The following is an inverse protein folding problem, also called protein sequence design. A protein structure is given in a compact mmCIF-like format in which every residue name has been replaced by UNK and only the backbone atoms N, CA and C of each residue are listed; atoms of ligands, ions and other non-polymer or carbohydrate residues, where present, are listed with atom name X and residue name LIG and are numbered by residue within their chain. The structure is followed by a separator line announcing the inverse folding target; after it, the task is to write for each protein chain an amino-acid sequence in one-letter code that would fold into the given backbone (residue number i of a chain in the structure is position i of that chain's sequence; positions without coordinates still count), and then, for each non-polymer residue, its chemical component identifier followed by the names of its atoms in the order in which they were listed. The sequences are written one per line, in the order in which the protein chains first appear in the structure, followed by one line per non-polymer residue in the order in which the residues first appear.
data_IF_144626582784
#
_entry.id   IF_144626582784
#
_cell.length_a   1.000
_cell.length_b   1.000
_cell.length_c   1.000
_cell.angle_alpha   90.00
_cell.angle_beta   90.00
_cell.angle_gamma   90.00
#
_symmetry.space_group_name_H-M   'P 1'
#
loop_
_entity.id
_entity.type
_entity.pdbx_description
1 polymer ?
#
# COMPACT_ATOMS: atom_id res chain seq x y z
N UNK A 1 3.13 -6.99 -21.68
CA UNK A 1 3.73 -6.25 -20.67
C UNK A 1 4.08 -4.67 -20.80
N UNK A 2 4.26 -3.99 -21.68
CA UNK A 2 3.74 -2.47 -21.80
C UNK A 2 2.32 -2.10 -21.35
N UNK A 3 1.64 -2.57 -21.16
CA UNK A 3 0.66 -2.65 -20.74
C UNK A 3 0.35 -2.78 -19.11
N UNK A 4 1.40 -3.50 -18.60
CA UNK A 4 1.20 -3.55 -17.27
C UNK A 4 2.22 -2.65 -16.30
N UNK A 5 3.23 -2.61 -17.35
CA UNK A 5 4.10 -1.39 -16.72
C UNK A 5 3.43 -0.10 -16.54
N UNK A 6 2.56 0.18 -17.62
CA UNK A 6 2.41 1.37 -17.71
C UNK A 6 1.21 1.51 -16.93
N UNK A 7 0.23 0.69 -16.27
CA UNK A 7 -0.57 0.73 -15.38
C UNK A 7 -0.43 0.16 -13.89
N UNK A 8 0.73 -0.14 -13.62
CA UNK A 8 1.28 -0.25 -12.47
C UNK A 8 2.12 1.17 -12.28
N UNK A 9 2.90 2.19 -13.30
CA UNK A 9 3.42 3.23 -13.09
C UNK A 9 2.02 4.09 -12.64
N UNK A 10 0.89 3.96 -13.33
CA UNK A 10 -0.47 4.61 -12.97
C UNK A 10 -0.97 4.69 -11.39
N UNK A 11 -0.54 3.52 -10.82
CA UNK A 11 -1.60 2.88 -10.08
C UNK A 11 -0.33 3.13 -8.78
N UNK A 12 1.01 3.02 -8.86
CA UNK A 12 1.69 3.86 -8.07
C UNK A 12 1.79 5.22 -7.65
N UNK A 13 1.51 5.77 -8.56
CA UNK A 13 1.18 7.16 -8.19
C UNK A 13 0.01 8.03 -7.77
N UNK A 14 -0.92 7.28 -8.16
CA UNK A 14 -2.20 7.37 -7.52
C UNK A 14 -2.10 6.63 -5.59
N UNK A 15 -1.11 5.88 -5.60
CA UNK A 15 -0.89 4.98 -4.45
C UNK A 15 0.12 5.79 -2.86
N UNK A 16 0.88 6.26 -3.97
CA UNK A 16 1.69 7.67 -3.50
C UNK A 16 0.94 8.69 -2.86
N UNK A 17 0.08 9.44 -3.63
CA UNK A 17 -0.26 10.54 -3.67
C UNK A 17 -1.56 9.80 -2.19
N UNK A 18 -2.26 8.94 -2.65
CA UNK A 18 -3.18 8.45 -1.53
C UNK A 18 -2.44 8.09 0.20
N UNK A 19 -1.24 7.71 -0.19
CA UNK A 19 -0.45 7.18 1.02
C UNK A 19 0.13 8.62 1.85
N UNK A 20 0.68 9.78 0.93
CA UNK A 20 0.94 10.82 1.30
C UNK A 20 -0.12 11.74 2.51
N UNK A 21 -1.61 11.77 1.71
CA UNK A 21 -2.98 12.07 2.28
C UNK A 21 -2.82 11.12 3.49
N UNK A 22 -2.94 10.08 3.59
CA UNK A 22 -3.06 9.48 4.61
C UNK A 22 -2.34 9.39 5.90
N UNK A 23 -1.61 9.48 5.64
CA UNK A 23 0.17 9.73 6.58
C UNK A 23 0.08 11.20 7.12
N UNK A 24 0.04 12.24 6.44
CA UNK A 24 -0.43 13.84 6.70
C UNK A 24 -1.54 13.37 8.05
N UNK A 25 -2.56 12.46 8.08
CA UNK A 25 -3.55 12.59 9.08
C UNK A 25 -2.80 11.70 10.10
N UNK A 26 -2.64 10.48 9.78
CA UNK A 26 -1.69 9.88 10.58
C UNK A 26 -1.21 10.51 12.58
N UNK A 27 -0.14 11.64 11.08
CA UNK A 27 1.11 12.14 12.06
C UNK A 27 0.80 12.99 12.68
N UNK A 28 -0.90 13.38 12.78
CA UNK A 28 -1.17 14.19 13.93
C UNK A 28 -1.41 13.63 15.35
N UNK A 29 -1.51 12.36 15.28
CA UNK A 29 -1.40 11.35 16.64
C UNK A 29 0.20 11.42 17.10
N UNK A 30 0.30 12.04 18.04
CA UNK A 30 1.84 12.07 19.05
C UNK A 30 2.39 11.09 18.85
N UNK A 31 1.76 9.75 19.29
CA UNK A 31 2.61 8.51 19.00
C UNK A 31 3.05 8.02 17.51
N UNK A 32 2.15 8.08 17.16
CA UNK A 32 2.60 7.97 15.56
C UNK A 32 3.92 8.82 15.30
N UNK A 33 3.65 10.15 15.39
CA UNK A 33 5.19 10.86 15.17
C UNK A 33 6.61 10.51 15.62
N UNK A 34 6.12 10.17 17.23
CA UNK A 34 7.05 9.42 17.59
C UNK A 34 7.69 8.65 17.08
N UNK A 35 7.12 7.20 16.62
CA UNK A 35 7.73 6.31 16.55
C UNK A 35 8.10 6.33 14.60
N UNK A 36 7.87 7.62 14.03
CA UNK A 36 8.39 7.49 12.34
C UNK A 36 9.46 8.49 13.08
N UNK A 37 9.84 9.50 14.10
CA UNK A 37 10.97 10.10 14.45
C UNK A 37 12.52 9.07 15.09
N UNK A 38 11.63 7.88 15.56
CA UNK A 38 12.55 7.25 16.03
C UNK A 38 13.90 6.65 15.49
N UNK A 39 14.77 7.00 15.49
CA UNK A 39 15.87 6.31 14.31
C UNK A 39 16.45 5.03 14.86
N UNK A 40 16.30 4.68 16.04
CA UNK A 40 16.47 2.84 16.42
C UNK A 40 15.42 1.94 15.45
N UNK A 41 14.34 2.60 14.91
CA UNK A 41 13.77 1.76 14.58
C UNK A 41 13.84 1.92 12.93
N UNK A 42 13.21 3.50 13.01
CA UNK A 42 13.01 3.85 11.37
C UNK A 42 14.65 3.98 10.97
N UNK A 43 14.98 4.14 9.38
CA UNK A 43 15.78 4.89 9.04
C UNK A 43 15.85 6.65 8.98
N UNK A 44 16.91 7.30 9.38
CA UNK A 44 16.70 9.03 9.11
C UNK A 44 16.54 8.97 7.93
N UNK A 45 15.59 10.39 7.73
CA UNK A 45 15.08 11.11 6.47
C UNK A 45 16.54 11.71 5.76
N UNK A 46 17.47 11.81 6.47
CA UNK A 46 18.99 12.36 5.75
C UNK A 46 20.01 11.09 5.00
N UNK A 47 19.01 9.95 5.18
CA UNK A 47 19.97 8.86 4.72
C UNK A 47 19.67 8.32 3.27
N UNK A 48 20.34 8.75 2.43
CA UNK A 48 19.91 8.44 1.07
C UNK A 48 18.94 7.33 0.48
N UNK A 49 18.96 6.46 0.98
CA UNK A 49 18.82 4.74 1.09
C UNK A 49 17.25 4.85 1.43
N UNK A 50 16.70 6.01 2.34
CA UNK A 50 15.57 6.38 2.79
C UNK A 50 14.16 6.54 1.75
N UNK A 51 15.20 7.01 0.34
CA UNK A 51 14.15 7.52 -0.86
C UNK A 51 13.72 6.48 -1.46
N UNK A 52 13.76 4.94 -1.10
CA UNK A 52 13.63 3.91 -1.43
C UNK A 52 12.35 3.64 -1.24
N UNK A 53 11.76 4.44 -0.14
CA UNK A 53 10.38 4.88 0.29
C UNK A 53 9.43 5.10 -0.31
N UNK A 54 9.97 5.66 -1.07
CA UNK A 54 8.78 6.62 -2.61
C UNK A 54 9.18 5.49 -3.59
N UNK A 55 9.98 5.04 -4.50
CA UNK A 55 9.99 4.29 -4.92
C UNK A 55 9.34 2.64 -4.58
N UNK A 56 8.88 2.47 -3.54
CA UNK A 56 7.80 1.44 -3.31
C UNK A 56 6.48 1.43 -3.67
N UNK A 57 5.66 2.32 -3.77
CA UNK A 57 4.47 2.56 -4.22
C UNK A 57 4.68 1.77 -6.14
N UNK A 58 5.37 2.56 -6.57
CA UNK A 58 5.70 1.66 -8.15
C UNK A 58 5.80 0.35 -8.37
N UNK A 59 6.76 0.00 -6.92
CA UNK A 59 7.17 -1.79 -7.31
C UNK A 59 5.83 -2.07 -7.14
N UNK A 60 4.67 -2.11 -5.89
CA UNK A 60 4.24 -2.38 -5.61
C UNK A 60 2.54 -2.23 -6.97
N UNK A 61 2.77 -1.36 -7.47
CA UNK A 61 1.90 -0.89 -7.93
C UNK A 61 1.93 -1.67 -9.56
N UNK A 62 3.25 -1.63 -9.98
CA UNK A 62 3.75 -2.68 -10.99
C UNK A 62 3.05 -4.44 -10.63
N UNK A 63 3.11 -5.03 -9.62
CA UNK A 63 2.91 -6.28 -8.98
C UNK A 63 1.60 -6.18 -9.02
N UNK A 64 0.49 -5.43 -8.35
CA UNK A 64 -0.51 -5.35 -8.16
C UNK A 64 -1.22 -5.50 -9.95
N UNK A 65 -0.53 -4.46 -10.81
CA UNK A 65 -1.18 -4.63 -12.20
C UNK A 65 -0.92 -6.58 -12.88
N UNK A 66 0.34 -6.88 -12.48
CA UNK A 66 0.92 -8.19 -12.85
C UNK A 66 0.03 -9.39 -12.48
N UNK A 67 -0.66 -8.89 -10.89
CA UNK A 67 -1.09 -10.23 -10.28
C UNK A 67 -2.69 -9.88 -10.99
N UNK A 68 -3.29 -8.88 -11.04
CA UNK A 68 -4.81 -8.33 -11.95
C UNK A 68 -4.63 -8.81 -13.07
N UNK A 69 -3.67 -8.95 -14.25
CA UNK A 69 -4.21 -9.31 -15.12
C UNK A 69 -4.37 -11.25 -15.49
N UNK A 70 -4.35 -11.80 -14.60
CA UNK A 70 -3.26 -13.28 -14.05
C UNK A 70 -5.52 -13.72 -13.58
N UNK A 71 -5.38 -12.59 -12.48
CA UNK A 71 -6.74 -13.15 -11.77
C UNK A 71 -7.87 -12.38 -12.01
N UNK A 72 -7.96 -10.84 -13.11
CA UNK A 72 -9.01 -10.66 -13.16
C UNK A 72 -10.75 -10.98 -13.37
N UNK A 73 -10.32 -12.23 -14.01
CA UNK A 73 -11.37 -13.17 -14.24
C UNK A 73 -12.05 -13.95 -13.18
N UNK A 74 -11.34 -13.85 -12.07
CA UNK A 74 -12.04 -14.32 -10.65
C UNK A 74 -13.46 -13.33 -9.93
N UNK A 75 -12.98 -12.10 -10.34
CA UNK A 75 -13.80 -11.14 -9.82
C UNK A 75 -14.81 -10.25 -10.69
N UNK A 76 -16.13 -10.52 -9.78
CA UNK A 76 -17.32 -10.78 -10.48
C UNK A 76 -17.49 -9.14 -9.80
N UNK A 77 -19.28 -8.55 -10.56
CA UNK A 77 -19.89 -7.12 -10.70
C UNK A 77 -19.43 -6.33 -11.51
N UNK A 78 -19.49 -5.21 -10.51
CA UNK A 78 -18.76 -3.49 -10.94
C UNK A 78 -17.83 -3.31 -10.94
N UNK A 79 -17.02 -2.65 -11.68
CA UNK A 79 -15.48 -1.82 -11.56
C UNK A 79 -15.20 -1.70 -10.03
N UNK A 80 -16.10 -1.18 -9.16
CA UNK A 80 -16.13 -0.73 -7.89
C UNK A 80 -16.34 -3.06 -7.12
N UNK A 81 -17.12 -2.96 -7.32
CA UNK A 81 -16.90 -4.36 -6.29
C UNK A 81 -15.66 -5.51 -7.29
N UNK A 82 -15.33 -5.23 -8.14
CA UNK A 82 -13.99 -5.91 -8.55
C UNK A 82 -12.62 -5.56 -7.95
N UNK A 83 -12.64 -4.39 -8.04
CA UNK A 83 -11.59 -3.74 -7.65
C UNK A 83 -11.23 -3.79 -5.88
N UNK A 84 -12.54 -3.69 -4.78
CA UNK A 84 -13.01 -4.04 -3.50
C UNK A 84 -12.46 -5.66 -3.47
N UNK A 85 -12.98 -6.40 -4.03
CA UNK A 85 -12.60 -8.02 -3.96
C UNK A 85 -11.37 -7.93 -4.13
N UNK A 86 -10.88 -7.68 -5.22
CA UNK A 86 -9.20 -7.95 -5.37
C UNK A 86 -8.45 -7.04 -4.21
N UNK A 87 -8.75 -5.91 -3.97
CA UNK A 87 -7.69 -5.10 -3.39
C UNK A 87 -7.88 -5.83 -1.27
N UNK A 88 -8.81 -6.38 -1.60
CA UNK A 88 -9.30 -7.06 0.36
C UNK A 88 -8.38 -8.65 -0.02
N UNK A 89 -8.22 -9.10 -1.44
CA UNK A 89 -7.20 -10.22 -0.65
C UNK A 89 -6.16 -10.29 -0.88
N UNK A 90 -5.73 -9.05 -2.18
CA UNK A 90 -4.57 -8.55 -1.67
C UNK A 90 -3.82 -8.12 -0.15
N UNK A 91 -4.52 -7.36 0.47
CA UNK A 91 -4.47 -6.93 1.64
C UNK A 91 -4.48 -8.10 2.85
N UNK A 92 -5.43 -9.09 2.48
CA UNK A 92 -4.94 -10.13 3.54
C UNK A 92 -4.16 -11.13 3.51
N UNK A 93 -3.46 -10.94 2.32
CA UNK A 93 -2.57 -11.99 1.66
C UNK A 93 -1.12 -11.42 1.50
N UNK A 94 -1.09 -10.14 2.06
CA UNK A 94 0.43 -9.14 1.66
C UNK A 94 0.38 -8.56 3.33
N UNK A 95 -0.95 -7.49 3.52
CA UNK A 95 -0.77 -6.62 4.65
C UNK A 95 -0.83 -7.51 5.85
N UNK A 96 -2.39 -7.49 6.56
CA UNK A 96 -2.15 -8.39 7.49
C UNK A 96 -0.95 -8.92 7.90
N UNK A 97 -0.56 -10.07 6.86
CA UNK A 97 0.63 -11.16 7.66
C UNK A 97 1.69 -10.28 8.00
N UNK A 98 2.12 -9.37 7.15
CA UNK A 98 3.33 -8.14 7.15
C UNK A 98 3.48 -7.85 8.60
N UNK A 99 1.79 -6.96 8.89
CA UNK A 99 1.65 -6.48 9.93
C UNK A 99 1.91 -6.91 11.44
N UNK A 100 1.54 -8.38 11.30
CA UNK A 100 1.64 -9.59 12.69
C UNK A 100 2.77 -9.46 12.58
N UNK A 101 3.97 -9.72 11.73
CA UNK A 101 5.07 -9.92 11.36
C UNK A 101 5.35 -8.51 12.56
N UNK A 102 5.18 -7.66 12.17
CA UNK A 102 5.79 -6.15 12.50
C UNK A 102 5.69 -5.37 14.05
N UNK A 103 4.48 -5.95 14.33
CA UNK A 103 3.87 -6.13 15.76
C UNK A 103 4.80 -7.43 16.53
N UNK A 104 4.88 -7.77 15.94
CA UNK A 104 5.72 -9.00 16.58
C UNK A 104 6.83 -8.92 17.34
N UNK A 105 7.78 -8.08 16.15
CA UNK A 105 9.17 -8.12 15.36
C UNK A 105 10.01 -6.18 16.23
N UNK A 106 8.99 -5.70 16.12
CA UNK A 106 9.20 -4.33 16.18
C UNK A 106 8.91 -4.09 17.38
N UNK A 107 9.47 -2.23 18.03
CA UNK A 107 9.09 -2.09 19.05
C UNK A 107 8.54 -0.49 18.84
N UNK A 108 7.36 -0.89 17.73
CA UNK A 108 6.51 0.11 17.37
C UNK A 108 5.14 0.16 18.23
N UNK A 109 4.49 1.20 18.75
CA UNK A 109 2.76 1.31 19.20
C UNK A 109 1.96 0.32 17.99
N UNK A 110 1.27 -0.08 19.05
CA UNK A 110 0.03 -1.13 18.41
C UNK A 110 -0.59 0.38 17.13
N UNK A 111 -0.95 1.27 17.60
CA UNK A 111 -1.41 2.57 17.01
C UNK A 111 -0.69 2.71 15.69
N UNK A 112 0.54 2.83 15.24
CA UNK A 112 1.26 2.57 14.46
C UNK A 112 1.10 1.17 13.74
N UNK A 113 0.91 0.27 13.93
CA UNK A 113 0.49 -0.74 13.39
C UNK A 113 -1.02 -0.83 12.80
N UNK A 114 -1.62 -0.31 13.26
CA UNK A 114 -2.76 -0.13 12.92
C UNK A 114 -2.90 0.53 11.99
N UNK A 115 -2.55 1.60 12.04
CA UNK A 115 -2.66 2.75 10.77
C UNK A 115 -1.59 2.61 9.65
N UNK A 116 -1.27 1.91 9.60
CA UNK A 116 -0.01 0.79 8.44
C UNK A 116 -1.13 -0.16 7.92
N UNK A 117 -2.01 -0.48 9.00
CA UNK A 117 -2.91 -2.01 8.30
C UNK A 117 -3.97 -1.50 7.73
N UNK A 118 -4.05 -0.50 8.11
CA UNK A 118 -5.45 0.64 7.43
C UNK A 118 -5.24 1.23 6.30
N UNK A 119 -3.84 1.64 6.42
CA UNK A 119 -3.26 2.35 4.93
C UNK A 119 -3.44 1.15 3.84
N UNK A 120 -3.10 0.22 4.21
CA UNK A 120 -2.35 -0.81 3.37
C UNK A 120 -3.87 -1.36 2.81
N UNK A 121 -5.19 -1.40 3.30
CA UNK A 121 -6.23 -1.84 2.89
C UNK A 121 -6.78 -1.10 1.96
N UNK A 122 -6.67 0.59 2.14
CA UNK A 122 -6.86 1.83 1.30
C UNK A 122 -5.33 1.51 0.22
N UNK A 123 -5.20 1.46 0.15
CA UNK A 123 -4.16 1.53 -0.75
C UNK A 123 -4.29 0.00 -2.14
N UNK A 124 -4.49 -1.08 -1.59
CA UNK A 124 -4.70 -2.11 -1.80
C UNK A 124 -6.05 -2.06 -3.07
N UNK A 125 -6.99 -1.46 -2.50
CA UNK A 125 -8.22 -0.73 -2.87
C UNK A 125 -8.16 0.10 -4.21
N UNK A 126 -7.66 1.19 -3.74
CA UNK A 126 -7.36 2.12 -4.72
C UNK A 126 -6.94 1.49 -5.75
N UNK A 127 -5.63 0.77 -5.78
CA UNK A 127 -4.70 0.08 -6.96
C UNK A 127 -5.70 -1.00 -7.69
N UNK A 128 -6.75 -1.05 -7.21
CA UNK A 128 -7.82 -2.59 -7.19
C UNK A 128 -8.74 -2.07 -8.13
N UNK A 129 -9.35 -0.77 -7.67
CA UNK A 129 -10.29 0.08 -8.61
C UNK A 129 -9.64 0.52 -10.02
N UNK A 130 -8.82 1.11 -9.71
CA UNK A 130 -7.97 1.84 -10.85
C UNK A 130 -7.35 0.57 -12.56
N UNK A 131 -6.99 -0.32 -11.46
CA UNK A 131 -7.43 -1.95 -12.21
C UNK A 131 -8.34 -2.40 -13.07
N UNK A 132 -9.27 -2.52 -12.13
CA UNK A 132 -10.71 -2.56 -12.81
C UNK A 132 -11.29 -1.86 -13.88
N UNK A 133 -10.83 -0.36 -13.79
CA UNK A 133 -10.95 0.41 -14.65
C UNK A 133 -10.15 0.28 -15.80
N UNK A 134 -9.23 0.57 -16.03
CA UNK A 134 -7.98 0.83 -16.92
C UNK A 134 -7.87 -1.12 -17.65
N UNK A 135 -7.76 -2.07 -16.94
CA UNK A 135 -8.00 -3.20 -17.72
C UNK A 135 -8.78 -4.32 -17.09
N UNK A 136 -10.58 -3.83 -17.58
CA UNK A 136 -11.31 -4.96 -17.86
C UNK A 136 -11.26 -5.96 -18.30
#
# INVERSE_FOLDING_TARGET
MKKIILSGIIVGVVILAVSMLINYGFMLFPTIAADYQNTNIMRSWQDPLMMLFFLHPFVLGIILAGVWDRTKGLFQGSIFQKGNQFGIAIWLIATVPGMLISYSSFTLSLLTIISWTVSGLINSIVGGIILARMNH
#
